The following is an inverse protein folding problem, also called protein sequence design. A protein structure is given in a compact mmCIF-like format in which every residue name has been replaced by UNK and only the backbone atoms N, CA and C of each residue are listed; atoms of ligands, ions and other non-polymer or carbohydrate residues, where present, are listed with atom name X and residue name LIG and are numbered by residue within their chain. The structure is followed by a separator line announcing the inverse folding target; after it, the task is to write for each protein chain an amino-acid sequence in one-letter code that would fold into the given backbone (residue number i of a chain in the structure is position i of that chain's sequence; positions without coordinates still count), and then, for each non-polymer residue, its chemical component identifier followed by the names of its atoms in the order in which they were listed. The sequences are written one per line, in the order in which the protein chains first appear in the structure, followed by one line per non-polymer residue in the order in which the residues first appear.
data_IF_184459067555
#
_entry.id   IF_184459067555
#
_cell.length_a   1.000
_cell.length_b   1.000
_cell.length_c   1.000
_cell.angle_alpha   90.00
_cell.angle_beta   90.00
_cell.angle_gamma   90.00
#
_symmetry.space_group_name_H-M   'P 1'
#
loop_
_entity.id
_entity.type
_entity.pdbx_description
1 polymer ?
#
# COMPACT_ATOMS: atom_id res chain seq x y z
N UNK A 1 7.53 -21.50 44.53
CA UNK A 1 8.10 -20.75 42.85
C UNK A 1 7.23 -20.40 42.02
N UNK A 2 5.73 -21.30 41.75
CA UNK A 2 5.33 -20.64 40.23
C UNK A 2 4.50 -19.30 40.38
N UNK A 3 4.57 -18.47 40.71
CA UNK A 3 3.77 -17.29 40.37
C UNK A 3 4.76 -16.18 39.46
N UNK A 4 6.10 -16.87 39.07
CA UNK A 4 6.94 -15.98 38.57
C UNK A 4 6.90 -16.89 36.95
N UNK A 5 6.88 -17.83 36.84
CA UNK A 5 6.92 -18.53 35.66
C UNK A 5 5.20 -18.72 34.68
N UNK A 6 4.24 -18.64 35.50
CA UNK A 6 3.45 -18.01 35.05
C UNK A 6 3.49 -16.27 34.44
N UNK A 7 4.20 -15.62 35.07
CA UNK A 7 3.84 -14.48 34.54
C UNK A 7 4.69 -14.36 33.09
N UNK A 8 5.43 -15.10 32.90
CA UNK A 8 6.77 -14.89 31.93
C UNK A 8 5.77 -15.86 30.62
N UNK A 9 5.08 -16.91 30.86
CA UNK A 9 4.31 -17.56 29.66
C UNK A 9 3.35 -16.27 29.54
N UNK A 10 2.73 -15.75 30.28
CA UNK A 10 1.87 -14.53 29.86
C UNK A 10 1.76 -13.93 29.31
N UNK A 11 3.25 -13.09 29.26
CA UNK A 11 4.15 -11.86 28.49
C UNK A 11 4.66 -12.57 27.48
N UNK A 12 5.22 -14.08 27.40
CA UNK A 12 5.23 -14.38 25.76
C UNK A 12 3.85 -14.30 24.92
N UNK A 13 3.03 -14.80 25.53
CA UNK A 13 1.82 -15.32 24.88
C UNK A 13 1.40 -13.82 24.12
N UNK A 14 1.32 -12.93 25.04
CA UNK A 14 0.99 -11.25 24.68
C UNK A 14 1.76 -11.17 23.05
N UNK A 15 3.44 -11.27 23.45
CA UNK A 15 4.23 -10.48 22.57
C UNK A 15 4.14 -11.60 21.62
N UNK A 16 3.77 -12.50 21.25
CA UNK A 16 3.84 -13.84 20.13
C UNK A 16 2.48 -13.19 19.08
N UNK A 17 0.91 -12.86 20.02
CA UNK A 17 -0.21 -12.69 19.70
C UNK A 17 0.03 -11.37 19.24
N UNK A 18 1.03 -9.93 19.99
CA UNK A 18 1.15 -8.83 19.32
C UNK A 18 1.61 -8.94 17.73
N UNK A 19 3.16 -10.35 17.90
CA UNK A 19 3.83 -10.22 16.48
C UNK A 19 2.46 -10.68 15.24
N UNK A 20 2.08 -11.70 15.68
CA UNK A 20 1.46 -12.51 14.63
C UNK A 20 0.17 -11.15 14.10
N UNK A 21 0.01 -10.19 15.03
CA UNK A 21 -1.32 -9.08 14.59
C UNK A 21 -0.29 -8.57 13.67
N UNK A 22 -0.03 -7.84 13.80
CA UNK A 22 1.26 -6.71 13.32
C UNK A 22 2.02 -7.39 11.77
N UNK A 23 2.32 -8.73 11.22
CA UNK A 23 2.32 -9.43 10.36
C UNK A 23 1.08 -9.48 9.44
N UNK A 24 0.37 -10.25 9.96
CA UNK A 24 -1.06 -9.88 9.48
C UNK A 24 -1.76 -8.63 9.21
N UNK A 25 -1.51 -7.50 9.46
CA UNK A 25 -1.82 -6.05 9.73
C UNK A 25 -1.05 -5.70 7.95
N UNK A 26 0.27 -6.30 8.35
CA UNK A 26 1.09 -5.59 7.00
C UNK A 26 0.91 -6.00 5.84
N UNK A 27 0.50 -7.58 5.70
CA UNK A 27 -0.04 -7.91 4.62
C UNK A 27 -1.61 -7.60 4.19
N UNK A 28 -2.51 -7.39 5.22
CA UNK A 28 -3.58 -6.97 4.83
C UNK A 28 -3.54 -5.37 4.51
N UNK A 29 -2.54 -4.36 4.64
CA UNK A 29 -2.39 -3.10 3.73
C UNK A 29 -1.67 -3.53 2.37
N UNK A 30 -0.76 -4.74 2.26
CA UNK A 30 -0.17 -4.65 0.77
C UNK A 30 -1.38 -5.22 0.00
N UNK A 31 -2.17 -6.11 0.16
CA UNK A 31 -3.32 -6.12 -0.42
C UNK A 31 -4.28 -4.98 -0.88
N UNK A 32 -4.73 -4.41 0.31
CA UNK A 32 -5.42 -2.99 -0.07
C UNK A 32 -4.96 -2.40 -0.75
N UNK A 33 -3.42 -1.89 -0.79
CA UNK A 33 -2.65 -0.96 -1.72
C UNK A 33 -2.77 -1.62 -3.43
N UNK A 34 -2.40 -3.26 -3.09
CA UNK A 34 -3.20 -3.48 -4.51
C UNK A 34 -4.62 -3.14 -5.32
N UNK A 35 -5.31 -3.68 -4.15
CA UNK A 35 -6.75 -3.35 -4.40
C UNK A 35 -6.72 -2.14 -4.67
N UNK A 36 -6.68 -1.16 -4.01
CA UNK A 36 -6.81 0.19 -4.60
C UNK A 36 -6.39 0.59 -5.78
N UNK A 37 -4.89 -0.19 -6.39
CA UNK A 37 -4.73 0.35 -7.57
C UNK A 37 -5.40 -0.30 -8.80
N UNK A 38 -5.89 -1.59 -8.31
CA UNK A 38 -6.91 -2.16 -9.31
C UNK A 38 -8.18 -1.98 -9.33
N UNK A 39 -8.56 -1.27 -8.92
CA UNK A 39 -9.85 -0.34 -8.70
C UNK A 39 -9.46 1.05 -9.62
N UNK A 40 -8.71 1.48 -9.24
CA UNK A 40 -7.81 3.07 -9.95
C UNK A 40 -7.97 2.72 -11.32
N UNK A 41 -7.44 1.94 -11.72
CA UNK A 41 -6.74 1.91 -13.23
C UNK A 41 -8.14 1.03 -14.02
N UNK A 42 -9.11 0.46 -13.20
CA UNK A 42 -10.34 -0.42 -14.03
C UNK A 42 -10.95 0.72 -14.19
N UNK A 43 -11.43 1.66 -13.17
CA UNK A 43 -12.04 3.44 -12.89
C UNK A 43 -11.53 3.70 -14.67
N UNK A 44 -10.20 4.09 -14.54
CA UNK A 44 -9.88 5.05 -15.69
C UNK A 44 -9.56 4.38 -17.09
N UNK A 45 -9.29 3.26 -17.13
CA UNK A 45 -9.72 1.93 -18.53
C UNK A 45 -11.33 2.63 -18.75
N UNK A 46 -12.27 2.18 -18.02
CA UNK A 46 -13.19 2.51 -17.97
C UNK A 46 -13.66 3.61 -18.44
N UNK A 47 -13.38 5.10 -17.90
CA UNK A 47 -13.66 6.30 -18.24
C UNK A 47 -12.48 6.56 -19.95
N UNK A 48 -11.85 5.86 -19.94
CA UNK A 48 -11.36 6.46 -21.33
C UNK A 48 -11.85 5.42 -22.31
N UNK A 49 -12.43 3.93 -21.77
CA UNK A 49 -13.78 3.67 -22.98
C UNK A 49 -14.99 4.30 -23.61
N UNK A 50 -15.68 5.13 -22.47
CA UNK A 50 -16.36 6.32 -22.29
C UNK A 50 -16.07 7.46 -23.02
N UNK A 51 -15.09 7.98 -22.61
CA UNK A 51 -14.42 9.11 -23.34
C UNK A 51 -14.08 8.81 -25.41
N UNK A 52 -13.48 7.78 -25.39
CA UNK A 52 -13.06 6.84 -26.96
C UNK A 52 -14.53 6.59 -27.42
N UNK A 53 -15.58 6.31 -26.59
CA UNK A 53 -16.84 5.53 -27.00
C UNK A 53 -17.27 6.93 -27.83
N UNK A 54 -17.36 8.13 -27.25
CA UNK A 54 -17.88 9.41 -27.28
C UNK A 54 -17.57 10.22 -28.74
N UNK A 55 -16.03 9.60 -29.18
CA UNK A 55 -15.42 10.21 -29.98
C UNK A 55 -16.43 10.24 -31.29
N UNK A 56 -16.96 11.87 -31.57
CA UNK A 56 -17.82 12.06 -32.86
C UNK A 56 -19.21 12.01 -32.84
N UNK A 57 -19.75 11.55 -31.69
CA UNK A 57 -20.79 12.08 -31.42
C UNK A 57 -21.11 13.09 -30.66
N UNK A 58 -20.57 13.85 -30.34
CA UNK A 58 -20.89 15.14 -29.13
C UNK A 58 -21.03 15.99 -30.18
N UNK A 59 -22.56 16.26 -30.27
CA UNK A 59 -22.96 17.34 -30.67
C UNK A 59 -22.41 18.86 -29.98
N UNK A 60 -22.00 19.90 -30.42
CA UNK A 60 -21.91 21.51 -29.53
C UNK A 60 -22.72 21.93 -28.39
N UNK A 61 -21.70 21.36 -27.46
CA UNK A 61 -22.21 21.59 -26.60
C UNK A 61 -22.02 23.05 -25.61
N UNK A 62 -22.75 23.81 -25.16
CA UNK A 62 -22.99 25.11 -25.31
C UNK A 62 -21.51 25.65 -24.68
N UNK A 63 -20.80 24.81 -23.36
CA UNK A 63 -19.66 25.67 -22.99
C UNK A 63 -18.78 23.92 -21.90
N UNK A 64 -18.46 23.91 -24.09
CA UNK A 64 -17.07 23.20 -24.05
C UNK A 64 -16.11 22.79 -22.75
N UNK A 65 -15.34 24.01 -22.64
CA UNK A 65 -14.65 24.73 -21.80
C UNK A 65 -14.93 24.10 -20.11
N UNK A 66 -16.10 24.42 -20.07
CA UNK A 66 -16.59 24.07 -18.52
C UNK A 66 -16.66 22.81 -18.12
N UNK A 67 -17.09 21.82 -19.62
CA UNK A 67 -17.50 20.02 -19.42
C UNK A 67 -16.16 19.48 -19.46
N UNK A 68 -15.32 19.98 -20.25
CA UNK A 68 -13.73 19.65 -19.88
C UNK A 68 -13.01 19.61 -18.83
N UNK A 69 -13.49 21.19 -18.25
CA UNK A 69 -12.54 21.06 -16.75
C UNK A 69 -13.25 20.46 -15.96
N UNK A 70 -14.58 19.94 -15.92
CA UNK A 70 -15.64 19.36 -15.06
C UNK A 70 -15.16 17.95 -14.26
N UNK A 71 -15.26 17.43 -16.30
CA UNK A 71 -14.71 16.37 -16.64
C UNK A 71 -13.29 15.75 -16.13
N UNK A 72 -12.05 16.43 -16.30
CA UNK A 72 -10.70 16.36 -15.90
C UNK A 72 -10.71 16.67 -14.54
N UNK A 73 -11.48 17.23 -13.87
CA UNK A 73 -11.30 17.65 -12.16
C UNK A 73 -12.09 16.09 -11.62
N UNK A 74 -13.10 15.66 -11.92
CA UNK A 74 -13.79 14.15 -11.96
C UNK A 74 -13.32 13.13 -12.15
N UNK A 75 -11.90 12.95 -12.64
CA UNK A 75 -10.89 11.42 -12.70
C UNK A 75 -9.86 12.21 -12.23
N UNK A 76 -9.20 13.67 -11.68
CA UNK A 76 -7.98 14.05 -11.47
C UNK A 76 -8.11 13.85 -9.66
N UNK A 77 -9.05 14.08 -9.50
CA UNK A 77 -9.59 14.17 -7.99
C UNK A 77 -9.18 12.88 -7.64
N UNK A 78 -10.37 11.92 -8.10
CA UNK A 78 -10.05 10.54 -7.13
C UNK A 78 -8.79 9.45 -7.23
N UNK A 79 -8.45 9.87 -8.60
CA UNK A 79 -6.75 9.14 -8.58
C UNK A 79 -5.92 9.81 -7.80
N UNK A 80 -5.57 11.66 -7.48
CA UNK A 80 -5.08 11.59 -6.68
C UNK A 80 -4.96 11.33 -5.30
N UNK A 81 -6.43 11.16 -4.76
CA UNK A 81 -6.56 10.18 -3.41
C UNK A 81 -6.08 8.75 -3.39
N UNK A 82 -6.93 8.62 -4.57
CA UNK A 82 -5.67 7.12 -4.51
C UNK A 82 -4.40 6.94 -4.28
N UNK A 83 -3.42 8.05 -5.00
CA UNK A 83 -1.62 7.81 -5.33
C UNK A 83 -1.34 8.46 -3.35
N UNK A 84 -2.67 9.15 -3.03
CA UNK A 84 -1.92 9.59 -1.52
C UNK A 84 -2.57 8.85 -0.63
N UNK A 85 -3.08 7.97 -0.73
CA UNK A 85 -3.95 6.90 0.60
C UNK A 85 -2.54 5.23 -0.17
N UNK A 86 -2.21 5.30 -0.96
CA UNK A 86 -1.16 4.04 -1.29
C UNK A 86 0.20 4.63 -0.08
N UNK A 87 0.48 6.36 -0.38
CA UNK A 87 1.82 6.34 0.21
C UNK A 87 1.56 5.93 1.15
N UNK A 88 0.08 6.88 2.10
CA UNK A 88 -0.42 6.56 3.52
C UNK A 88 -0.05 5.17 3.91
N UNK A 89 -0.96 4.57 3.33
CA UNK A 89 -0.56 2.76 3.66
C UNK A 89 0.92 2.18 3.64
N UNK A 90 1.14 2.54 2.90
CA UNK A 90 2.66 2.41 2.49
C UNK A 90 3.83 2.45 3.87
N UNK A 91 3.39 3.92 3.91
CA UNK A 91 4.55 4.36 5.45
C UNK A 91 3.80 3.80 6.59
N UNK A 92 2.88 3.47 6.87
CA UNK A 92 2.47 2.91 7.98
C UNK A 92 2.39 1.57 8.01
N UNK A 93 2.92 0.40 7.35
CA UNK A 93 3.39 -1.02 6.84
C UNK A 93 5.08 -0.38 7.46
N UNK A 94 5.45 0.24 7.22
CA UNK A 94 7.11 0.18 7.92
C UNK A 94 7.03 0.43 8.85
N UNK A 95 6.23 1.58 10.08
CA UNK A 95 6.69 1.61 11.26
C UNK A 95 5.62 0.42 11.92
N UNK A 96 4.75 -0.41 11.12
CA UNK A 96 4.33 -1.68 11.58
C UNK A 96 5.49 -2.64 12.22
N UNK A 97 6.52 -2.76 10.66
CA UNK A 97 7.41 -3.25 10.43
C UNK A 97 8.59 -3.42 11.75
N UNK A 98 9.12 -1.58 11.72
CA UNK A 98 9.88 -1.78 13.15
C UNK A 98 9.31 -1.89 14.14
N UNK A 99 7.96 -1.92 14.65
CA UNK A 99 7.45 -2.82 15.45
C UNK A 99 7.60 -4.15 16.09
N UNK A 100 7.41 -4.69 14.37
CA UNK A 100 7.36 -6.29 14.63
C UNK A 100 9.31 -6.67 15.20
N UNK A 101 10.04 -5.96 14.30
CA UNK A 101 11.27 -6.29 14.78
C UNK A 101 11.92 -5.63 15.76
N UNK A 102 11.32 -4.90 17.21
CA UNK A 102 11.52 -4.39 18.01
C UNK A 102 10.78 -5.69 18.97
N UNK A 103 9.83 -6.46 18.74
CA UNK A 103 8.96 -7.33 19.63
C UNK A 103 9.94 -8.11 19.35
N UNK A 104 10.80 -8.87 17.98
CA UNK A 104 11.81 -9.73 17.35
C UNK A 104 12.80 -9.76 18.58
N UNK A 105 13.50 -8.46 18.69
CA UNK A 105 14.92 -8.42 19.41
C UNK A 105 14.08 -8.92 21.09
N UNK A 106 12.99 -8.15 21.93
CA UNK A 106 12.49 -8.46 23.41
C UNK A 106 12.46 -10.04 23.34
N UNK A 107 12.35 -10.65 22.19
CA UNK A 107 11.90 -12.21 22.44
C UNK A 107 13.35 -13.31 22.50
N UNK A 108 14.15 -12.24 22.00
CA UNK A 108 15.64 -12.85 21.92
C UNK A 108 15.46 -13.77 20.63
N UNK A 109 14.86 -13.72 19.63
CA UNK A 109 14.25 -14.72 18.21
C UNK A 109 15.56 -15.36 17.80
N UNK A 110 16.41 -13.89 17.58
CA UNK A 110 17.89 -14.33 17.08
C UNK A 110 19.22 -14.13 17.80
N UNK A 111 19.24 -13.81 18.75
CA UNK A 111 20.07 -14.59 19.55
C UNK A 111 20.53 -15.93 19.61
N UNK A 112 21.93 -15.82 19.22
CA UNK A 112 22.74 -17.37 19.43
C UNK A 112 22.89 -17.60 20.28
N UNK A 113 22.76 -16.85 22.08
CA UNK A 113 23.33 -17.13 23.34
C UNK A 113 22.09 -18.56 23.44
N UNK A 114 20.84 -17.81 23.21
CA UNK A 114 19.35 -19.00 23.35
C UNK A 114 19.18 -20.12 22.60
N UNK A 115 19.53 -20.06 21.26
CA UNK A 115 19.12 -21.14 20.49
C UNK A 115 20.77 -22.20 20.14
N UNK A 116 21.30 -21.41 20.44
CA UNK A 116 23.23 -22.32 20.06
C UNK A 116 23.39 -21.62 18.77
N UNK A 117 24.15 -22.94 17.87
CA UNK A 117 25.38 -22.40 16.71
C UNK A 117 23.42 -22.93 16.03
N UNK A 118 22.26 -23.56 16.25
CA UNK A 118 21.69 -24.15 14.83
C UNK A 118 20.50 -23.44 15.22
N UNK A 119 20.36 -21.94 15.32
CA UNK A 119 19.39 -21.62 15.65
C UNK A 119 18.36 -21.54 14.25
N UNK A 120 16.79 -21.47 14.46
CA UNK A 120 16.18 -21.85 13.48
C UNK A 120 16.02 -20.46 12.53
N UNK A 121 16.52 -19.44 13.14
CA UNK A 121 15.77 -18.28 12.62
C UNK A 121 17.19 -17.42 12.13
N UNK A 122 17.42 -17.55 10.63
CA UNK A 122 18.96 -16.68 10.39
C UNK A 122 19.26 -15.47 11.13
N UNK A 123 20.35 -14.93 11.29
CA UNK A 123 20.91 -13.86 11.87
C UNK A 123 20.51 -12.92 10.41
N UNK A 124 20.85 -12.62 9.49
CA UNK A 124 21.09 -11.62 8.22
C UNK A 124 19.42 -11.65 8.46
N UNK A 125 18.52 -12.26 8.97
CA UNK A 125 16.61 -11.84 8.87
C UNK A 125 16.45 -10.67 10.02
N UNK A 126 17.72 -10.34 10.99
CA UNK A 126 17.18 -9.45 11.45
C UNK A 126 17.39 -7.88 11.38
N UNK A 127 16.50 -7.12 11.14
CA UNK A 127 16.79 -5.82 10.60
C UNK A 127 16.36 -5.64 9.17
N UNK A 128 16.04 -6.90 9.04
CA UNK A 128 15.93 -6.49 7.19
C UNK A 128 14.11 -6.76 6.67
N UNK A 129 13.16 -6.69 7.50
CA UNK A 129 11.89 -6.64 6.95
C UNK A 129 11.36 -4.87 7.10
N UNK A 130 11.55 -4.30 8.29
CA UNK A 130 11.33 -2.82 7.91
C UNK A 130 12.08 -2.21 7.35
N UNK A 131 13.35 -2.51 6.56
CA UNK A 131 14.39 -1.98 5.72
C UNK A 131 13.54 -2.26 4.55
N UNK A 132 13.41 -3.60 4.21
CA UNK A 132 13.23 -3.95 2.38
C UNK A 132 11.69 -3.42 2.36
N UNK A 133 10.57 -3.20 3.41
CA UNK A 133 9.15 -2.55 3.32
C UNK A 133 9.70 -1.03 3.07
N UNK A 134 10.56 -0.33 4.00
CA UNK A 134 11.22 0.97 3.65
C UNK A 134 11.60 1.06 2.04
N UNK A 135 12.45 0.25 1.58
CA UNK A 135 13.14 0.24 0.51
C UNK A 135 12.32 0.11 -0.87
N UNK A 136 11.09 -0.98 -0.72
CA UNK A 136 10.21 -1.16 -1.75
C UNK A 136 9.22 0.29 -2.40
N UNK A 137 9.68 -0.34 -3.99
CA UNK A 137 9.11 0.70 -4.96
C UNK A 137 8.01 0.37 -5.42
N UNK A 138 7.48 -0.20 -4.90
CA UNK A 138 6.09 -0.46 -5.58
C UNK A 138 5.09 0.69 -5.56
N UNK A 139 4.67 1.28 -4.40
CA UNK A 139 4.38 2.45 -4.19
C UNK A 139 4.15 3.69 -5.67
N UNK A 140 5.75 4.25 -5.89
CA UNK A 140 5.99 4.76 -6.58
C UNK A 140 5.99 4.44 -7.92
N UNK A 141 5.99 2.60 -8.51
CA UNK A 141 5.51 1.84 -9.65
C UNK A 141 3.91 2.53 -9.37
N UNK A 142 2.95 2.14 -8.99
CA UNK A 142 1.68 2.45 -8.77
C UNK A 142 1.29 4.12 -9.36
N UNK A 143 2.06 4.79 -7.97
CA UNK A 143 1.94 6.32 -8.85
C UNK A 143 2.10 6.88 -9.85
N UNK A 144 3.51 6.75 -10.34
CA UNK A 144 3.69 7.41 -11.78
C UNK A 144 2.85 6.04 -12.81
N UNK A 145 2.51 5.19 -12.97
CA UNK A 145 1.19 4.23 -13.82
C UNK A 145 0.63 4.84 -13.91
N UNK A 146 -0.74 5.39 -12.62
CA UNK A 146 -1.73 6.33 -12.06
C UNK A 146 -1.88 7.22 -12.77
N UNK A 147 -0.78 8.09 -12.59
CA UNK A 147 -0.19 9.08 -13.38
C UNK A 147 -0.49 9.49 -14.80
N UNK A 148 0.63 8.72 -15.02
CA UNK A 148 0.56 8.25 -16.47
C UNK A 148 -0.57 8.31 -17.52
N UNK A 149 -1.92 7.00 -16.80
CA UNK A 149 -2.69 6.66 -17.34
C UNK A 149 -3.89 7.98 -17.40
N UNK A 150 -3.94 8.80 -16.06
CA UNK A 150 -4.69 10.08 -15.77
C UNK A 150 -4.24 11.14 -16.96
N UNK A 151 -3.10 11.13 -17.27
CA UNK A 151 -2.50 12.01 -17.93
C UNK A 151 -3.66 12.01 -19.56
N UNK A 152 -3.22 10.60 -19.95
CA UNK A 152 -3.33 9.95 -21.28
C UNK A 152 -4.80 10.05 -20.80
N UNK A 153 -5.75 9.79 -20.12
CA UNK A 153 -7.41 9.98 -19.97
C UNK A 153 -7.67 11.48 -20.13
N UNK A 154 -6.68 12.50 -19.14
CA UNK A 154 -7.40 13.69 -19.26
C UNK A 154 -6.87 14.34 -20.80
N UNK A 155 -6.18 13.82 -21.43
CA UNK A 155 -5.51 14.22 -23.17
C UNK A 155 -6.89 13.79 -23.93
N UNK A 156 -7.42 12.58 -23.77
CA UNK A 156 -8.12 12.37 -24.66
C UNK A 156 -9.71 12.86 -24.34
N UNK A 157 -10.04 13.58 -22.99
CA UNK A 157 -11.16 14.44 -22.75
C UNK A 157 -10.87 15.61 -23.19
N UNK A 158 -9.85 16.05 -23.69
CA UNK A 158 -9.67 17.02 -24.56
C UNK A 158 -9.59 17.60 -26.23
N UNK A 159 -8.98 16.41 -26.27
CA UNK A 159 -9.01 16.20 -27.96
C UNK A 159 -10.20 15.90 -28.29
N UNK A 160 -11.72 14.92 -27.62
CA UNK A 160 -12.45 14.10 -27.66
C UNK A 160 -13.66 14.94 -27.91
N UNK A 161 -14.00 15.74 -26.29
CA UNK A 161 -15.13 16.40 -26.15
C UNK A 161 -14.97 17.82 -26.59
#
# INVERSE_FOLDING_TARGET
MPAHEQLTDTKITILLNALDFQLHEIQRRQDREQQIFQWSTSLLLAIFGVVTALFGTTAATPFPLIVKLLASLMVGLPILFSVYWIFRLSHQATNNAATVERIQNILLLFDTSYYGPKSPYPQEWQGKLARNLRQRRTPLYYALTLGTMTVCVVLSIWLVL
#
